data_IF_789848379392
#
_entry.id   IF_789848379392
#
_cell.length_a   1.000
_cell.length_b   1.000
_cell.length_c   1.000
_cell.angle_alpha   90.00
_cell.angle_beta   90.00
_cell.angle_gamma   90.00
#
_symmetry.space_group_name_H-M   'P 1'
#
loop_
_entity.id
_entity.type
_entity.pdbx_description
1 polymer ?
#
# COMPACT_ATOMS: atom_id res chain seq x y z
N UNK A 1 10.32 34.11 49.93
CA UNK A 1 10.55 32.78 50.32
C UNK A 1 9.54 31.98 50.81
N UNK A 2 8.80 31.35 50.38
CA UNK A 2 7.29 30.65 50.75
C UNK A 2 7.69 29.11 51.08
N UNK A 3 7.64 28.65 52.39
CA UNK A 3 7.41 27.06 52.77
C UNK A 3 6.60 26.42 51.55
N UNK A 4 6.70 24.94 51.69
CA UNK A 4 5.52 24.12 50.81
C UNK A 4 4.77 23.60 52.00
N UNK A 5 3.34 23.97 52.25
CA UNK A 5 2.71 23.36 52.63
C UNK A 5 2.55 21.66 51.89
N UNK A 6 3.22 20.54 52.73
CA UNK A 6 3.26 19.38 52.80
C UNK A 6 1.82 18.61 52.65
N UNK A 7 0.92 17.99 51.61
CA UNK A 7 0.11 16.70 52.22
C UNK A 7 0.40 15.56 52.47
N UNK A 8 0.34 15.05 53.66
CA UNK A 8 0.31 14.07 54.33
C UNK A 8 -0.34 12.51 53.78
N UNK A 9 0.04 11.73 52.84
CA UNK A 9 -0.46 10.45 53.05
C UNK A 9 -0.78 9.33 53.87
N UNK A 10 -2.32 9.72 54.25
CA UNK A 10 -2.57 8.17 55.19
C UNK A 10 -3.12 7.40 54.10
N UNK A 11 -2.26 6.10 54.11
CA UNK A 11 -2.87 4.77 53.47
C UNK A 11 -3.79 4.04 54.35
N UNK A 12 -5.19 3.85 54.40
CA UNK A 12 -6.00 2.66 54.95
C UNK A 12 -6.31 1.99 54.40
N UNK A 13 -5.79 0.48 54.28
CA UNK A 13 -5.93 -0.65 53.31
C UNK A 13 -7.35 -0.90 53.69
N UNK A 14 -8.75 -1.18 52.57
CA UNK A 14 -9.92 -1.85 52.52
C UNK A 14 -10.35 -1.16 52.33
N UNK A 15 -10.91 -0.13 51.40
CA UNK A 15 -12.41 -0.14 50.83
C UNK A 15 -12.11 1.00 49.27
N UNK A 16 -13.66 0.58 48.84
CA UNK A 16 -13.86 1.65 47.73
C UNK A 16 -13.80 2.67 48.15
N UNK A 17 -13.43 3.84 46.56
CA UNK A 17 -13.54 5.08 47.12
C UNK A 17 -13.42 6.47 45.68
N UNK A 18 -14.13 7.65 46.19
CA UNK A 18 -13.70 8.37 45.06
C UNK A 18 -12.98 9.24 45.30
N UNK A 19 -12.28 9.88 43.93
CA UNK A 19 -11.03 11.02 44.32
C UNK A 19 -11.54 11.98 42.95
N UNK A 20 -11.97 13.46 43.76
CA UNK A 20 -12.01 14.33 42.63
C UNK A 20 -10.89 14.60 41.98
N UNK A 21 -10.61 14.62 40.90
CA UNK A 21 -9.46 15.69 39.97
C UNK A 21 -9.95 17.13 39.68
N UNK A 22 -9.04 17.75 40.01
CA UNK A 22 -9.05 19.16 39.82
C UNK A 22 -7.94 20.03 39.21
N UNK A 23 -8.07 20.76 38.19
CA UNK A 23 -7.02 21.72 37.21
C UNK A 23 -7.62 22.71 37.99
N UNK A 24 -6.55 24.08 38.26
CA UNK A 24 -6.83 25.32 39.22
C UNK A 24 -8.17 25.64 39.60
N UNK A 25 -8.83 24.44 40.79
CA UNK A 25 -9.79 24.75 41.06
C UNK A 25 -10.63 24.46 40.82
N UNK A 26 -10.87 23.99 39.62
CA UNK A 26 -12.13 23.46 38.53
C UNK A 26 -11.96 22.00 38.48
N UNK A 27 -13.40 21.01 38.64
CA UNK A 27 -13.14 19.31 39.01
C UNK A 27 -13.19 19.50 37.60
N UNK A 28 -12.28 18.14 37.33
CA UNK A 28 -12.14 17.41 35.66
C UNK A 28 -12.52 16.05 35.75
N UNK A 29 -12.69 15.34 37.05
CA UNK A 29 -13.09 14.33 36.66
C UNK A 29 -13.12 13.44 37.88
N UNK A 30 -13.89 12.29 38.11
CA UNK A 30 -13.81 11.35 39.21
C UNK A 30 -13.14 10.13 38.91
N UNK A 31 -12.05 9.48 39.89
CA UNK A 31 -11.45 8.31 39.73
C UNK A 31 -12.18 8.17 40.89
N UNK A 32 -12.76 6.64 40.42
CA UNK A 32 -13.42 5.67 41.40
C UNK A 32 -12.30 4.52 41.26
N UNK A 33 -12.12 3.82 42.79
CA UNK A 33 -11.72 2.46 42.69
C UNK A 33 -12.59 1.19 42.76
N UNK A 34 -12.83 0.20 42.42
CA UNK A 34 -13.21 -0.88 43.15
C UNK A 34 -12.56 -2.53 43.47
N UNK A 35 -12.53 -2.66 44.86
CA UNK A 35 -12.09 -3.77 44.70
C UNK A 35 -12.77 -5.53 44.24
N UNK A 36 -11.96 -5.73 42.96
CA UNK A 36 -12.72 -7.09 42.56
C UNK A 36 -11.91 -8.64 42.90
N UNK A 37 -11.55 -8.23 44.53
CA UNK A 37 -11.55 -9.56 44.98
C UNK A 37 -9.65 -10.44 44.50
N UNK A 38 -9.52 -10.35 43.73
CA UNK A 38 -8.09 -10.75 43.30
C UNK A 38 -7.10 -9.40 42.16
N UNK A 39 -7.60 -8.43 41.87
CA UNK A 39 -6.86 -7.62 41.27
C UNK A 39 -7.58 -6.11 41.46
N UNK A 40 -7.03 -5.02 41.31
CA UNK A 40 -7.03 -4.06 41.13
C UNK A 40 -7.88 -3.25 39.92
N UNK A 41 -9.13 -2.72 39.98
CA UNK A 41 -9.68 -2.45 38.34
C UNK A 41 -9.76 -1.00 38.68
N UNK A 42 -8.71 -0.37 37.86
CA UNK A 42 -9.11 1.14 37.74
C UNK A 42 -9.79 1.64 36.59
N UNK A 43 -11.25 2.35 37.05
CA UNK A 43 -12.62 2.36 36.26
C UNK A 43 -12.10 3.86 36.04
N UNK A 44 -11.85 4.61 34.98
CA UNK A 44 -11.56 5.93 34.75
C UNK A 44 -13.11 6.19 34.21
N UNK A 45 -14.14 7.41 34.93
CA UNK A 45 -16.03 7.54 34.18
C UNK A 45 -15.47 8.81 34.46
N UNK A 46 -14.87 9.45 33.31
CA UNK A 46 -14.99 10.63 32.60
C UNK A 46 -16.38 11.19 32.15
N UNK A 47 -17.03 11.27 33.32
CA UNK A 47 -18.54 12.74 33.53
C UNK A 47 -17.54 14.18 33.29
N UNK A 48 -18.19 14.46 31.77
CA UNK A 48 -17.55 15.70 31.49
C UNK A 48 -18.93 16.79 32.00
N UNK A 49 -18.58 17.66 32.45
CA UNK A 49 -19.12 18.42 32.86
C UNK A 49 -18.84 19.19 32.11
N UNK A 50 -19.49 19.69 30.87
CA UNK A 50 -19.42 20.63 29.35
C UNK A 50 -19.69 21.75 29.92
N UNK A 51 -18.60 22.80 30.57
CA UNK A 51 -18.88 24.05 30.95
C UNK A 51 -17.96 24.82 29.92
N UNK A 52 -17.79 24.63 28.46
CA UNK A 52 -16.98 25.79 27.71
C UNK A 52 -17.52 25.71 26.18
N UNK A 53 -18.50 26.22 25.68
CA UNK A 53 -19.07 25.86 24.21
C UNK A 53 -17.37 26.16 23.41
N UNK A 54 -16.83 27.01 23.60
CA UNK A 54 -15.33 26.94 22.46
C UNK A 54 -14.35 25.62 22.53
N UNK A 55 -14.21 24.92 23.60
CA UNK A 55 -13.64 23.78 23.75
C UNK A 55 -14.18 22.56 22.81
N UNK A 56 -15.65 22.49 22.99
CA UNK A 56 -16.15 21.53 22.35
C UNK A 56 -15.64 21.52 20.11
N UNK A 57 -15.76 22.74 20.12
CA UNK A 57 -15.03 22.94 18.53
C UNK A 57 -13.83 22.73 18.30
N UNK A 58 -12.85 22.93 19.50
CA UNK A 58 -11.17 22.70 18.97
C UNK A 58 -11.27 21.23 19.45
N UNK A 59 -11.74 20.72 20.18
CA UNK A 59 -11.45 19.05 20.44
C UNK A 59 -12.40 18.25 19.02
N UNK A 60 -13.15 18.74 18.34
CA UNK A 60 -14.11 18.31 17.27
C UNK A 60 -13.10 18.30 16.26
N UNK A 61 -12.59 19.52 16.33
CA UNK A 61 -11.05 20.22 14.65
C UNK A 61 -10.11 19.26 15.36
N UNK A 62 -9.88 19.44 16.80
CA UNK A 62 -8.71 18.18 16.86
C UNK A 62 -8.70 16.97 16.40
N UNK A 63 -9.62 16.12 16.39
CA UNK A 63 -10.31 14.52 16.32
C UNK A 63 -10.36 14.44 14.76
N UNK A 64 -11.38 15.65 14.17
CA UNK A 64 -11.20 16.13 12.33
C UNK A 64 -9.77 16.04 11.90
N UNK A 65 -8.68 16.44 12.40
CA UNK A 65 -7.70 17.07 11.46
C UNK A 65 -6.89 15.82 11.98
N UNK A 66 -6.65 14.73 13.31
CA UNK A 66 -6.34 13.77 13.77
C UNK A 66 -6.89 12.37 12.41
N UNK A 67 -7.99 12.68 12.72
CA UNK A 67 -8.01 11.21 11.42
C UNK A 67 -7.99 11.71 9.84
N UNK A 68 -7.80 12.74 9.69
CA UNK A 68 -7.98 13.35 7.97
C UNK A 68 -6.07 12.72 7.63
N UNK A 69 -5.14 12.33 8.53
CA UNK A 69 -3.92 11.76 8.37
C UNK A 69 -3.26 10.53 8.52
N UNK A 70 -4.03 9.88 9.13
CA UNK A 70 -3.91 8.18 8.78
C UNK A 70 -4.29 7.66 7.62
N UNK A 71 -2.67 7.34 7.05
CA UNK A 71 -2.37 6.16 6.41
C UNK A 71 -2.54 5.28 6.44
N UNK A 72 -3.65 4.50 5.36
CA UNK A 72 -3.98 3.07 6.05
C UNK A 72 -3.00 1.88 5.06
N UNK A 73 -2.17 1.26 6.12
CA UNK A 73 -1.38 0.24 6.28
C UNK A 73 -1.90 -0.86 5.31
N UNK A 74 -1.03 -1.17 4.19
CA UNK A 74 -2.01 -2.35 3.30
C UNK A 74 -1.34 -3.70 3.48
N UNK A 75 -0.05 -3.57 4.41
CA UNK A 75 0.56 -4.56 4.56
C UNK A 75 -0.16 -6.11 4.36
N UNK A 76 -1.42 -6.47 5.12
CA UNK A 76 -2.21 -7.57 5.09
C UNK A 76 -3.01 -7.33 4.45
N UNK A 77 -3.27 -6.73 3.10
CA UNK A 77 -4.32 -6.49 2.70
C UNK A 77 -4.27 -6.20 0.69
N UNK A 78 -5.48 -6.58 0.12
CA UNK A 78 -5.19 -6.43 -1.42
C UNK A 78 -6.40 -5.50 -1.93
N UNK A 79 -5.95 -5.61 -2.64
CA UNK A 79 -7.01 -4.88 -4.23
C UNK A 79 -7.83 -5.64 -4.64
N UNK A 80 -8.68 -6.11 -4.68
CA UNK A 80 -9.76 -6.80 -5.35
C UNK A 80 -10.35 -5.82 -6.43
N UNK A 81 -10.47 -6.89 -7.37
CA UNK A 81 -11.10 -6.48 -8.79
C UNK A 81 -11.87 -7.06 -8.84
N UNK A 82 -13.47 -7.45 -8.73
CA UNK A 82 -14.48 -8.71 -8.60
C UNK A 82 -14.96 -8.64 -9.89
N UNK A 83 -14.78 -7.77 -11.01
CA UNK A 83 -15.69 -8.14 -12.54
C UNK A 83 -14.84 -7.48 -13.20
N UNK A 84 -15.17 -8.17 -14.72
CA UNK A 84 -15.01 -7.19 -15.76
C UNK A 84 -15.71 -5.88 -15.73
N UNK A 85 -14.81 -4.70 -16.02
CA UNK A 85 -15.40 -3.38 -16.17
C UNK A 85 -14.55 -2.72 -17.35
N UNK A 86 -14.90 -1.27 -17.95
CA UNK A 86 -14.01 0.00 -17.94
C UNK A 86 -14.16 0.62 -16.89
N UNK A 87 -14.00 0.60 -15.79
CA UNK A 87 -14.27 1.56 -15.20
C UNK A 87 -13.84 1.14 -13.43
N UNK A 88 -13.56 0.02 -13.02
CA UNK A 88 -12.57 -0.46 -11.65
C UNK A 88 -11.37 -0.06 -11.66
N UNK A 89 -10.48 0.88 -11.24
CA UNK A 89 -8.84 1.13 -11.47
C UNK A 89 -8.59 1.33 -9.91
N UNK A 90 -7.40 1.78 -9.67
CA UNK A 90 -6.48 2.27 -8.69
C UNK A 90 -5.85 3.25 -9.32
N UNK A 91 -5.87 4.58 -8.74
CA UNK A 91 -4.81 5.90 -9.34
C UNK A 91 -3.66 5.52 -8.25
N UNK A 92 -2.11 5.24 -8.31
CA UNK A 92 -1.20 5.55 -7.69
C UNK A 92 -0.97 7.11 -7.40
N UNK A 93 -0.17 7.56 -6.51
CA UNK A 93 0.06 8.95 -6.16
C UNK A 93 1.47 8.91 -5.82
N UNK A 94 2.26 8.95 -6.61
CA UNK A 94 3.81 9.27 -5.68
C UNK A 94 3.90 9.92 -5.07
N UNK A 95 5.02 10.71 -4.03
CA UNK A 95 4.77 11.34 -3.13
C UNK A 95 5.67 12.51 -3.70
N UNK A 96 6.36 12.49 -4.69
CA UNK A 96 6.92 13.39 -5.79
C UNK A 96 7.20 12.55 -7.44
N UNK A 97 6.55 13.95 -8.25
CA UNK A 97 6.34 13.42 -9.28
C UNK A 97 7.61 13.99 -10.39
N UNK A 98 8.64 13.28 -10.84
CA UNK A 98 9.60 13.48 -11.02
C UNK A 98 9.99 12.86 -12.89
N UNK A 99 10.47 12.93 -13.31
CA UNK A 99 11.09 12.31 -15.00
C UNK A 99 11.74 11.00 -14.30
N UNK A 100 11.90 9.81 -14.88
CA UNK A 100 12.11 9.00 -14.60
C UNK A 100 13.28 8.59 -15.81
N UNK A 101 14.12 7.86 -15.19
CA UNK A 101 15.30 7.22 -16.38
C UNK A 101 15.87 5.90 -15.83
N UNK A 102 15.20 5.55 -15.11
CA UNK A 102 15.42 4.22 -14.84
C UNK A 102 14.23 3.65 -13.99
N UNK A 103 13.81 2.39 -13.52
CA UNK A 103 12.83 1.98 -12.77
C UNK A 103 12.86 0.79 -12.72
N UNK A 104 12.10 0.09 -11.32
CA UNK A 104 11.71 -0.92 -10.95
C UNK A 104 10.20 -1.34 -10.64
N UNK A 105 9.39 -2.12 -10.95
CA UNK A 105 8.02 -2.25 -10.52
C UNK A 105 7.84 -3.52 -10.06
N UNK A 106 7.70 -3.98 -9.16
CA UNK A 106 6.71 -5.62 -8.41
C UNK A 106 5.50 -5.35 -8.16
N UNK A 107 4.89 -6.20 -8.06
CA UNK A 107 3.43 -6.30 -7.01
C UNK A 107 3.32 -8.24 -7.23
N UNK A 108 2.25 -8.42 -6.63
CA UNK A 108 2.19 -9.98 -6.28
C UNK A 108 0.06 -9.51 -7.24
N UNK A 109 0.23 -10.53 -8.10
CA UNK A 109 -1.25 -10.79 -8.52
C UNK A 109 -1.73 -12.40 -8.55
N UNK A 110 -2.79 -12.55 -8.03
CA UNK A 110 -4.00 -13.82 -8.36
C UNK A 110 -5.03 -13.69 -9.07
N UNK A 111 -4.76 -14.66 -9.98
CA UNK A 111 -6.58 -13.88 -11.20
C UNK A 111 -6.57 -15.38 -11.72
N UNK A 112 -7.73 -15.71 -12.44
CA UNK A 112 -8.33 -16.59 -13.30
C UNK A 112 -8.32 -16.63 -14.74
N UNK A 113 -7.67 -15.15 -14.94
CA UNK A 113 -8.02 -14.78 -16.60
C UNK A 113 -7.28 -15.97 -17.35
N UNK A 114 -7.77 -16.39 -18.39
CA UNK A 114 -7.27 -16.77 -19.07
C UNK A 114 -6.85 -15.81 -20.64
N UNK A 115 -7.69 -14.92 -20.43
CA UNK A 115 -7.30 -13.54 -21.80
C UNK A 115 -6.13 -12.99 -21.15
N UNK A 116 -5.47 -12.12 -22.00
CA UNK A 116 -4.50 -10.92 -21.66
C UNK A 116 -5.23 -9.73 -21.25
N UNK A 117 -4.36 -9.14 -19.98
CA UNK A 117 -4.57 -8.48 -19.25
C UNK A 117 -3.72 -7.13 -18.85
N UNK A 118 -4.25 -6.32 -18.14
CA UNK A 118 -3.06 -5.26 -17.59
C UNK A 118 -2.66 -5.56 -15.97
N UNK A 119 -1.44 -5.79 -16.12
CA UNK A 119 -1.40 -5.71 -14.32
C UNK A 119 -0.70 -4.07 -13.61
N UNK A 120 -0.15 -3.77 -14.92
CA UNK A 120 0.75 -2.10 -14.32
C UNK A 120 0.52 -1.14 -15.49
N UNK A 121 0.14 0.28 -15.79
CA UNK A 121 -0.24 1.16 -16.94
C UNK A 121 0.23 2.12 -16.29
N UNK A 122 1.58 2.33 -16.79
CA UNK A 122 1.62 4.31 -16.63
C UNK A 122 1.38 4.64 -18.06
N UNK A 123 0.41 6.00 -18.34
CA UNK A 123 0.65 6.75 -19.26
C UNK A 123 1.41 8.33 -18.86
N UNK A 124 1.98 8.88 -20.04
CA UNK A 124 1.95 10.66 -20.11
C UNK A 124 1.27 10.93 -20.83
N UNK A 125 1.53 12.65 -20.68
CA UNK A 125 0.34 13.68 -20.73
C UNK A 125 0.79 13.45 -23.12
N UNK A 126 -0.07 12.73 -23.75
CA UNK A 126 -0.10 12.79 -24.96
C UNK A 126 0.47 11.08 -25.47
N UNK A 127 0.70 10.35 -24.72
CA UNK A 127 1.28 8.98 -24.95
C UNK A 127 0.53 8.34 -24.51
N UNK A 128 0.02 6.75 -24.28
CA UNK A 128 -0.06 5.94 -24.33
C UNK A 128 1.07 4.81 -23.60
N UNK A 129 0.64 3.47 -23.35
CA UNK A 129 1.71 2.39 -23.44
C UNK A 129 3.40 3.17 -23.14
N UNK A 130 3.45 4.41 -22.12
CA UNK A 130 4.53 4.77 -21.80
C UNK A 130 5.74 3.31 -20.92
N UNK A 131 4.93 3.11 -19.86
CA UNK A 131 5.42 1.78 -19.55
C UNK A 131 3.62 0.63 -19.42
N UNK A 132 4.22 -0.60 -19.53
CA UNK A 132 3.03 -1.57 -20.16
C UNK A 132 3.36 -2.66 -19.57
N UNK A 133 2.54 -3.25 -18.60
CA UNK A 133 3.07 -5.40 -18.13
C UNK A 133 1.50 -5.37 -18.19
N UNK A 134 1.51 -6.51 -19.65
CA UNK A 134 0.94 -7.17 -19.99
C UNK A 134 0.74 -8.93 -19.76
N UNK A 135 0.51 -9.74 -18.66
CA UNK A 135 0.13 -11.16 -19.13
C UNK A 135 -0.52 -11.33 -20.11
N UNK A 136 -0.09 -12.32 -20.76
CA UNK A 136 -0.87 -12.99 -22.28
C UNK A 136 -0.85 -14.25 -21.78
N UNK A 137 -1.54 -15.17 -21.40
CA UNK A 137 -1.85 -16.25 -20.65
C UNK A 137 -1.96 -17.24 -22.21
N UNK A 138 -1.06 -18.49 -22.31
CA UNK A 138 -0.49 -19.18 -21.26
C UNK A 138 0.76 -19.15 -20.30
N UNK A 139 1.61 -18.59 -21.05
CA UNK A 139 2.83 -17.78 -21.43
C UNK A 139 3.97 -17.14 -22.44
N UNK A 140 2.96 -15.80 -21.77
CA UNK A 140 3.46 -14.67 -22.41
C UNK A 140 3.29 -13.47 -21.45
N UNK A 141 4.49 -12.67 -22.02
CA UNK A 141 4.01 -11.11 -21.20
C UNK A 141 4.37 -9.96 -22.62
N UNK A 142 3.39 -8.94 -22.67
CA UNK A 142 3.59 -7.71 -23.69
C UNK A 142 3.82 -6.99 -22.59
N UNK A 143 5.40 -6.58 -22.87
CA UNK A 143 5.93 -5.57 -21.78
C UNK A 143 6.25 -4.68 -22.89
N UNK A 144 5.63 -2.72 -22.39
CA UNK A 144 5.90 -1.51 -23.63
C UNK A 144 6.60 -0.80 -22.76
N UNK A 145 7.66 0.07 -23.32
CA UNK A 145 8.64 0.98 -23.00
C UNK A 145 8.05 2.03 -24.06
N UNK A 146 7.43 3.43 -23.44
CA UNK A 146 7.36 4.29 -24.95
C UNK A 146 6.65 4.04 -26.32
N UNK A 147 5.71 3.22 -26.06
CA UNK A 147 4.82 2.06 -27.46
C UNK A 147 5.70 1.61 -28.00
N UNK A 148 7.12 1.05 -27.12
CA UNK A 148 7.69 -0.11 -28.12
C UNK A 148 7.15 -1.30 -27.39
N UNK A 149 6.73 -2.49 -28.43
CA UNK A 149 6.28 -3.45 -27.33
C UNK A 149 7.54 -4.64 -27.49
N UNK A 150 6.91 -5.36 -26.82
CA UNK A 150 7.95 -6.90 -26.70
C UNK A 150 7.41 -7.97 -26.33
N UNK A 151 7.37 -9.14 -26.87
CA UNK A 151 6.85 -10.44 -26.09
C UNK A 151 8.14 -10.88 -25.59
N UNK A 152 7.88 -11.72 -24.23
CA UNK A 152 8.65 -12.22 -23.03
C UNK A 152 8.23 -13.54 -23.10
N UNK A 153 8.52 -15.06 -23.54
CA UNK A 153 8.07 -16.21 -23.24
C UNK A 153 8.44 -15.98 -22.31
N UNK A 154 7.09 -16.92 -20.84
CA UNK A 154 7.58 -17.06 -19.65
C UNK A 154 7.11 -18.77 -19.83
N UNK A 155 7.12 -19.17 -18.39
CA UNK A 155 6.38 -20.78 -18.19
C UNK A 155 4.97 -20.70 -17.79
N UNK A 156 4.08 -21.31 -18.16
CA UNK A 156 3.12 -21.62 -18.26
C UNK A 156 2.32 -21.37 -17.07
N UNK A 157 1.18 -20.66 -16.96
CA UNK A 157 0.38 -19.65 -15.89
C UNK A 157 -0.05 -20.94 -15.39
N UNK A 158 0.18 -21.27 -13.94
CA UNK A 158 -0.76 -21.52 -13.18
C UNK A 158 -1.44 -21.12 -11.88
N UNK A 159 -2.45 -21.55 -11.52
CA UNK A 159 -3.77 -20.87 -10.28
C UNK A 159 -2.85 -20.55 -9.42
N UNK A 160 -1.81 -19.58 -9.19
CA UNK A 160 -1.22 -19.55 -7.43
C UNK A 160 -1.05 -17.87 -7.65
N UNK A 161 -0.95 -17.30 -6.44
CA UNK A 161 -0.02 -15.71 -6.72
C UNK A 161 1.51 -15.75 -7.18
N UNK A 162 1.36 -14.73 -8.06
CA UNK A 162 2.66 -14.20 -9.45
C UNK A 162 3.51 -13.18 -8.72
N UNK A 163 4.55 -13.30 -8.25
CA UNK A 163 5.17 -12.03 -7.85
C UNK A 163 5.47 -11.41 -9.13
N UNK A 164 5.91 -10.52 -9.92
CA UNK A 164 6.09 -10.08 -11.10
C UNK A 164 6.84 -8.85 -10.83
N UNK A 165 8.59 -8.91 -10.86
CA UNK A 165 9.21 -7.50 -11.19
C UNK A 165 9.42 -7.19 -12.59
N UNK A 166 9.02 -5.91 -13.03
CA UNK A 166 9.67 -5.07 -14.31
C UNK A 166 10.97 -4.50 -14.00
N UNK A 167 11.60 -4.51 -14.71
CA UNK A 167 12.75 -3.33 -14.65
C UNK A 167 13.12 -2.48 -16.09
N UNK A 168 13.51 -1.68 -15.95
CA UNK A 168 14.30 -0.78 -16.94
C UNK A 168 15.12 0.23 -16.84
N UNK A 169 16.32 0.43 -17.76
CA UNK A 169 17.39 1.53 -17.51
C UNK A 169 17.62 2.26 -19.21
N UNK A 170 17.52 3.33 -18.71
CA UNK A 170 18.07 4.20 -19.60
C UNK A 170 19.51 4.13 -20.05
N UNK A 171 19.99 4.27 -19.61
CA UNK A 171 21.68 4.39 -19.48
C UNK A 171 22.08 2.98 -20.55
N UNK A 172 21.26 1.82 -20.33
CA UNK A 172 21.68 0.63 -21.17
C UNK A 172 20.82 0.35 -22.06
N UNK A 173 18.97 1.51 -21.90
CA UNK A 173 17.77 0.47 -22.30
C UNK A 173 17.60 -0.74 -21.71
N UNK A 174 18.60 -1.58 -20.81
CA UNK A 174 18.03 -2.90 -20.96
C UNK A 174 16.52 -3.00 -20.28
N UNK A 175 15.82 -3.88 -20.55
CA UNK A 175 14.40 -4.17 -20.17
C UNK A 175 14.58 -5.92 -19.46
N UNK A 176 14.02 -6.22 -18.01
CA UNK A 176 14.18 -7.14 -17.66
C UNK A 176 12.74 -7.34 -17.02
N UNK A 177 12.68 -9.12 -16.72
CA UNK A 177 10.88 -9.57 -16.04
C UNK A 177 11.55 -10.22 -15.66
N UNK A 178 10.97 -10.62 -14.51
CA UNK A 178 10.69 -11.58 -13.17
C UNK A 178 9.69 -12.01 -12.98
N UNK A 179 9.27 -13.03 -13.23
CA UNK A 179 8.38 -13.97 -12.41
C UNK A 179 8.85 -14.89 -11.30
N UNK A 180 8.53 -15.08 -9.91
CA UNK A 180 8.94 -15.84 -8.85
C UNK A 180 10.59 -16.00 -9.03
N UNK A 181 11.21 -15.09 -9.38
CA UNK A 181 12.28 -14.90 -8.66
C UNK A 181 13.16 -15.52 -9.94
N UNK A 182 12.40 -15.70 -11.34
CA UNK A 182 12.99 -16.01 -12.22
C UNK A 182 12.98 -15.53 -13.49
N UNK A 183 14.11 -15.04 -13.68
CA UNK A 183 14.63 -13.85 -14.91
C UNK A 183 14.30 -14.49 -16.00
N UNK A 184 13.39 -13.62 -16.80
CA UNK A 184 13.36 -13.71 -18.11
C UNK A 184 14.05 -13.46 -18.81
N UNK A 185 14.01 -13.58 -20.72
CA UNK A 185 14.98 -13.19 -21.58
C UNK A 185 15.24 -11.91 -21.60
N UNK A 186 15.83 -10.98 -21.33
CA UNK A 186 16.15 -9.44 -21.72
C UNK A 186 16.20 -8.99 -23.17
N UNK A 187 15.17 -7.82 -22.98
CA UNK A 187 14.97 -6.87 -24.02
C UNK A 187 16.06 -5.45 -23.97
N UNK A 188 15.78 -4.75 -25.14
CA UNK A 188 16.90 -3.48 -25.01
C UNK A 188 15.53 -2.61 -25.77
N UNK A 189 15.59 -1.17 -24.91
CA UNK A 189 14.54 -0.77 -25.70
C UNK A 189 14.99 0.93 -24.86
N UNK A 190 14.61 1.96 -26.01
CA UNK A 190 14.49 3.44 -25.20
C UNK A 190 15.94 3.81 -24.60
N UNK A 191 16.99 3.48 -25.04
CA UNK A 191 18.42 4.32 -24.71
C UNK A 191 18.78 5.65 -24.71
N UNK A 192 18.91 6.17 -23.51
CA UNK A 192 18.64 8.19 -23.00
C UNK A 192 17.44 8.03 -23.09
N UNK A 193 16.56 7.43 -23.35
CA UNK A 193 15.20 8.19 -23.16
C UNK A 193 14.65 8.38 -21.95
N UNK A 194 13.99 9.51 -21.75
CA UNK A 194 13.56 9.89 -19.91
C UNK A 194 12.05 9.70 -20.18
N UNK A 195 11.38 9.01 -19.28
CA UNK A 195 9.80 8.83 -19.38
C UNK A 195 9.57 10.15 -18.66
N UNK A 196 8.71 11.15 -18.70
CA UNK A 196 8.38 12.48 -18.68
C UNK A 196 7.21 12.67 -17.69
N UNK A 197 7.05 13.50 -16.22
CA UNK A 197 6.88 13.86 -15.51
C UNK A 197 5.29 14.83 -16.12
N UNK A 198 3.90 15.28 -15.65
CA UNK A 198 3.43 13.65 -14.60
C UNK A 198 2.52 12.31 -15.50
N UNK A 199 3.33 11.45 -14.67
CA UNK A 199 2.96 10.65 -15.09
C UNK A 199 1.50 10.03 -14.56
N UNK A 200 0.45 9.05 -15.33
CA UNK A 200 -0.87 8.37 -14.52
C UNK A 200 -0.40 7.34 -14.89
N UNK A 201 -0.57 6.56 -13.11
CA UNK A 201 0.26 5.11 -12.86
C UNK A 201 -1.24 4.87 -12.67
N UNK A 202 -1.82 3.44 -12.96
CA UNK A 202 -2.91 2.78 -13.03
C UNK A 202 -2.91 1.06 -12.40
N UNK A 203 -3.20 0.61 -11.42
CA UNK A 203 -3.95 -0.64 -11.65
C UNK A 203 -5.25 -0.76 -12.24
N UNK A 204 -5.26 -2.11 -12.36
CA UNK A 204 -6.91 -2.44 -12.86
C UNK A 204 -7.52 -2.10 -14.42
N UNK A 205 -6.95 -1.32 -15.21
CA UNK A 205 -7.25 -0.74 -16.61
C UNK A 205 -5.72 -0.70 -17.21
N UNK A 206 -5.97 -0.57 -18.43
CA UNK A 206 -4.68 -0.40 -19.53
C UNK A 206 -5.14 0.97 -20.18
N UNK A 207 -4.07 1.99 -20.22
CA UNK A 207 -4.65 3.10 -20.50
C UNK A 207 -4.15 3.67 -22.01
N UNK A 208 -5.48 3.97 -22.13
CA UNK A 208 -5.60 4.40 -24.25
C UNK A 208 -4.85 5.86 -24.12
N UNK A 209 -5.25 6.39 -22.94
CA UNK A 209 -4.97 7.89 -22.81
C UNK A 209 -4.51 8.70 -21.56
N UNK A 210 -4.13 9.37 -20.99
CA UNK A 210 -3.69 10.10 -20.34
C UNK A 210 -4.42 9.83 -18.99
N UNK A 211 -4.65 8.43 -18.40
CA UNK A 211 -5.29 8.65 -17.00
C UNK A 211 -7.42 7.79 -17.36
N UNK A 212 -6.98 7.41 -18.63
CA UNK A 212 -8.13 7.21 -19.48
C UNK A 212 -8.26 5.96 -20.43
N UNK A 213 -9.13 5.92 -21.18
CA UNK A 213 -9.36 5.39 -22.48
C UNK A 213 -9.57 3.75 -22.56
N UNK A 214 -9.80 3.21 -21.15
CA UNK A 214 -10.22 1.96 -20.61
C UNK A 214 -11.00 1.55 -21.36
N UNK A 215 -10.87 -0.54 -22.08
CA UNK A 215 -11.46 -0.93 -22.20
C UNK A 215 -11.37 -2.61 -21.41
N UNK A 216 -13.18 -2.65 -20.70
CA UNK A 216 -12.90 -3.53 -20.62
C UNK A 216 -12.35 -5.26 -20.39
N UNK A 217 -11.94 -5.54 -21.96
CA UNK A 217 -11.74 -7.01 -22.55
C UNK A 217 -10.09 -6.57 -22.09
N UNK A 218 -9.30 -5.92 -21.50
CA UNK A 218 -8.16 -5.71 -20.89
C UNK A 218 -7.89 -5.44 -19.57
N UNK A 219 -9.18 -5.40 -19.13
CA UNK A 219 -8.92 -4.92 -17.49
C UNK A 219 -8.46 -6.08 -16.88
N UNK A 220 -7.68 -5.77 -15.46
CA UNK A 220 -7.75 -6.47 -14.77
C UNK A 220 -8.69 -7.37 -13.39
N UNK A 221 -9.24 -8.76 -13.63
CA UNK A 221 -9.74 -9.43 -12.49
C UNK A 221 -9.50 -10.36 -11.91
N UNK A 222 -9.08 -10.13 -10.34
CA UNK A 222 -8.41 -10.72 -9.89
C UNK A 222 -7.86 -9.63 -8.52
N UNK A 223 -7.23 -10.17 -7.41
CA UNK A 223 -6.32 -9.49 -6.65
C UNK A 223 -5.06 -8.72 -6.93
N UNK A 224 -4.23 -7.72 -6.56
CA UNK A 224 -3.33 -7.23 -6.52
C UNK A 224 -2.63 -6.80 -5.24
N UNK A 225 -1.85 -7.17 -4.65
CA UNK A 225 -0.95 -6.69 -3.38
C UNK A 225 0.54 -6.29 -3.57
N UNK A 226 1.22 -5.82 -2.55
CA UNK A 226 2.80 -5.43 -2.51
C UNK A 226 3.45 -5.05 -3.66
N UNK A 227 2.18 -3.76 -3.92
CA UNK A 227 3.04 -3.18 -5.25
C UNK A 227 4.44 -2.20 -4.58
N UNK A 228 5.10 -2.25 -4.90
CA UNK A 228 6.01 -1.04 -5.11
C UNK A 228 7.05 -0.82 -6.10
N UNK A 229 7.43 0.52 -6.43
CA UNK A 229 7.99 0.86 -7.52
C UNK A 229 9.13 2.05 -6.62
N UNK A 230 10.18 1.65 -7.49
CA UNK A 230 12.01 2.48 -7.33
C UNK A 230 12.41 2.61 -8.54
N UNK A 231 12.95 4.10 -8.05
CA UNK A 231 13.40 5.04 -9.29
C UNK A 231 14.81 4.05 -10.03
N UNK A 232 15.19 3.44 -9.27
CA UNK A 232 15.99 2.58 -9.63
C UNK A 232 15.94 1.14 -10.08
N UNK A 233 17.03 0.38 -10.68
CA UNK A 233 16.99 -1.30 -11.21
C UNK A 233 18.01 -1.79 -9.77
N UNK A 234 16.57 -2.74 -9.51
CA UNK A 234 16.72 -3.58 -8.67
C UNK A 234 17.91 -4.87 -8.97
N UNK A 235 18.92 -5.25 -7.84
CA UNK A 235 20.20 -6.33 -8.05
C UNK A 235 18.86 -7.35 -7.43
N UNK A 236 19.80 -8.63 -8.00
CA UNK A 236 18.85 -10.12 -7.56
C UNK A 236 18.63 -10.11 -6.08
N UNK A 237 19.68 -9.84 -5.38
CA UNK A 237 19.43 -10.01 -4.07
C UNK A 237 18.38 -9.33 -3.22
N UNK A 238 18.00 -7.83 -4.45
CA UNK A 238 17.39 -6.88 -3.42
C UNK A 238 15.03 -7.56 -3.92
N UNK A 239 15.34 -8.05 -5.10
CA UNK A 239 13.92 -8.60 -5.72
C UNK A 239 13.90 -9.97 -4.65
N UNK A 240 15.06 -10.76 -4.32
CA UNK A 240 14.63 -11.49 -3.02
C UNK A 240 14.16 -11.11 -2.32
N UNK A 241 14.09 -10.03 -1.26
CA UNK A 241 14.16 -9.54 -0.07
C UNK A 241 12.85 -8.63 -0.82
N UNK A 242 12.10 -8.42 -1.59
CA UNK A 242 10.37 -7.64 -1.68
C UNK A 242 10.18 -8.94 -2.04
N UNK A 243 10.38 -10.05 -2.65
CA UNK A 243 9.76 -10.96 -2.44
C UNK A 243 9.38 -11.45 -1.27
N UNK A 244 10.00 -11.68 -0.06
CA UNK A 244 9.93 -11.65 1.23
C UNK A 244 9.28 -10.92 2.39
N UNK A 245 8.97 -9.69 1.14
CA UNK A 245 8.57 -7.96 1.77
C UNK A 245 9.54 -7.71 2.73
N UNK A 246 10.69 -7.62 3.08
CA UNK A 246 11.64 -6.76 3.35
C UNK A 246 12.18 -5.76 3.09
N UNK A 247 11.81 -5.17 1.52
CA UNK A 247 12.07 -3.88 0.92
C UNK A 247 11.26 -3.52 0.32
N UNK A 248 10.74 -1.72 0.66
CA UNK A 248 10.16 -0.97 0.31
C UNK A 248 10.54 -0.21 -1.03
N UNK A 249 9.57 0.47 -1.74
CA UNK A 249 10.03 1.20 -3.36
C UNK A 249 10.10 2.64 -2.51
N UNK A 250 10.87 3.34 -3.16
CA UNK A 250 10.83 4.74 -2.94
C UNK A 250 10.30 6.09 -3.58
N UNK A 251 9.87 5.47 -4.59
CA UNK A 251 8.86 6.19 -5.35
C UNK A 251 6.72 5.27 -4.98
N UNK A 252 6.83 4.68 -4.51
CA UNK A 252 5.63 4.10 -4.47
C UNK A 252 6.20 2.74 -3.52
N UNK A 253 5.59 3.54 -2.23
CA UNK A 253 5.24 1.81 -1.15
C UNK A 253 3.90 1.21 -0.76
N UNK A 254 4.18 0.15 -1.05
CA UNK A 254 2.53 -0.95 -0.03
C UNK A 254 2.22 -0.29 0.60
N UNK A 255 3.05 -0.37 1.94
CA UNK A 255 2.74 0.25 3.23
C UNK A 255 2.58 1.57 3.99
N UNK A 256 2.81 2.25 3.05
CA UNK A 256 3.09 3.88 2.79
C UNK A 256 1.66 4.24 1.55
N UNK A 257 0.77 3.49 0.90
CA UNK A 257 0.72 3.80 -0.60
C UNK A 257 0.08 5.18 -0.40
N UNK A 258 0.03 6.18 -1.09
CA UNK A 258 -1.13 7.39 -1.65
C UNK A 258 -1.60 6.49 -2.80
N UNK A 259 -2.97 6.42 -2.78
CA UNK A 259 -4.10 5.84 -3.57
C UNK A 259 -5.15 6.59 -3.82
N UNK A 260 -5.79 6.53 -4.95
CA UNK A 260 -7.23 6.51 -4.99
C UNK A 260 -7.81 5.47 -5.77
N UNK A 261 -9.17 4.76 -5.45
CA UNK A 261 -10.23 4.01 -5.79
C UNK A 261 -11.36 4.55 -6.90
N UNK A 262 -11.18 3.67 -7.89
CA UNK A 262 -12.53 4.23 -8.75
C UNK A 262 -12.85 3.51 -9.20
N UNK A 263 -14.37 3.12 -9.01
CA UNK A 263 -15.42 1.60 -9.53
C UNK A 263 -15.20 1.06 -8.47
N UNK A 264 -15.28 -0.48 -8.77
CA UNK A 264 -16.00 -1.22 -7.57
C UNK A 264 -14.71 -1.96 -7.49
N UNK A 265 -14.05 -0.94 -7.06
CA UNK A 265 -12.38 -2.01 -6.41
C UNK A 265 -12.78 -2.09 -4.62
N UNK A 266 -12.27 -3.00 -4.56
CA UNK A 266 -12.45 -3.50 -3.01
C UNK A 266 -10.81 -3.47 -2.31
N UNK A 267 -10.93 -3.05 -1.00
CA UNK A 267 -9.97 -3.39 -0.27
C UNK A 267 -10.05 -4.56 0.80
N UNK A 268 -9.75 -5.63 0.76
CA UNK A 268 -9.52 -6.47 1.27
C UNK A 268 -8.77 -7.18 2.23
N UNK A 269 -8.85 -7.50 3.35
CA UNK A 269 -7.38 -8.49 4.35
C UNK A 269 -7.09 -9.53 3.10
N UNK A 270 -5.55 -9.80 3.10
CA UNK A 270 -4.57 -10.97 3.23
C UNK A 270 -4.65 -12.57 4.02
N UNK A 271 -5.84 -13.33 3.57
CA UNK A 271 -6.28 -14.31 4.21
C UNK A 271 -5.04 -15.31 4.26
N UNK A 272 -3.65 -15.15 5.06
CA UNK A 272 -2.82 -16.35 5.06
C UNK A 272 -3.53 -17.60 5.44
N UNK A 273 -3.51 -18.27 3.99
CA UNK A 273 -3.53 -19.82 4.34
C UNK A 273 -2.34 -20.43 5.08
N UNK A 274 -2.53 -20.83 6.58
CA UNK A 274 -1.80 -21.37 7.27
C UNK A 274 -1.19 -22.83 6.30
N UNK A 275 -0.06 -22.49 5.78
CA UNK A 275 0.11 -23.86 4.59
C UNK A 275 1.49 -23.42 4.28
N UNK A 276 1.76 -22.34 3.59
CA UNK A 276 3.30 -22.03 3.39
C UNK A 276 4.46 -21.44 4.52
N UNK A 277 4.38 -21.93 5.09
CA UNK A 277 5.63 -22.05 5.86
C UNK A 277 6.76 -21.95 4.61
N UNK A 278 7.70 -20.76 4.61
CA UNK A 278 8.78 -20.27 3.87
C UNK A 278 9.23 -22.23 3.78
N UNK A 279 9.35 -22.75 2.41
CA UNK A 279 10.18 -23.95 2.26
C UNK A 279 11.31 -23.99 1.46
N UNK A 280 12.09 -23.34 2.62
CA UNK A 280 13.35 -22.91 1.98
C UNK A 280 13.86 -24.42 1.00
N UNK A 281 13.94 -24.10 0.08
CA UNK A 281 14.28 -24.82 -1.21
C UNK A 281 15.73 -24.05 -1.71
N UNK A 282 17.03 -24.56 -0.78
CA UNK A 282 18.31 -23.90 -1.29
C UNK A 282 18.61 -25.13 -2.07
N UNK A 283 18.91 -25.59 -3.48
CA UNK A 283 19.82 -26.60 -4.50
C UNK A 283 20.90 -26.29 -3.32
N UNK A 284 21.82 -27.08 -3.57
CA UNK A 284 23.20 -27.47 -3.04
C UNK A 284 23.91 -27.05 -4.16
#
# INVERSE_FOLDING_TARGET
>A
MGRPCGVAFGVRWGGSGDQLLAVDGEPWGVVSWHWMGREWGLFMSISCFVSCRTMKTYFLLLVFIAGSLAQEDLSQKAFLFPEETSTAHVILKPETSKPLKKFTVCLRSYTELTREHTLFSLATAGKDNMVLIFPQPPNNYSICINNKEFHIKVDAEVLDWKHTCMSWDSDSGLVQLWVNRKLYVRKVSNKGFIIPSPASIILGQDQDSYGGGFQASQCFVGEINQFDMWDYVLSLEEINQVLVNEKNGNVLNWTSLSYEIKGGVLVEPLYKFWGYAASSYYPC
#
